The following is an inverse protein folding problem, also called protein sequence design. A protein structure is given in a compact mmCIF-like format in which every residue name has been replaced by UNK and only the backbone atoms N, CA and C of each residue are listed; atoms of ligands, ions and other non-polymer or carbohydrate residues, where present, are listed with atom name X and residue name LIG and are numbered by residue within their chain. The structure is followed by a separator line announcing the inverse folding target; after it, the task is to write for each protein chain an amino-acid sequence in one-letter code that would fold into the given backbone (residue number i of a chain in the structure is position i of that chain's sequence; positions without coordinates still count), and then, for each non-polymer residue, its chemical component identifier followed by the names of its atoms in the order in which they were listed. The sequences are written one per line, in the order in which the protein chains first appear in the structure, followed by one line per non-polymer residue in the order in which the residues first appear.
data_IF_657462465140
#
_entry.id   IF_657462465140
#
_cell.length_a   1.000
_cell.length_b   1.000
_cell.length_c   1.000
_cell.angle_alpha   90.00
_cell.angle_beta   90.00
_cell.angle_gamma   90.00
#
_symmetry.space_group_name_H-M   'P 1'
#
loop_
_entity.id
_entity.type
_entity.pdbx_description
1 polymer ?
#
# COMPACT_ATOMS: atom_id res chain seq x y z
N UNK A 1 -7.65 0.36 -16.92
CA UNK A 1 -6.79 -0.21 -15.80
C UNK A 1 -5.93 -0.45 -16.70
N UNK A 2 -4.39 -0.73 -17.10
CA UNK A 2 -3.37 -1.08 -17.61
C UNK A 2 -2.13 -1.22 -16.17
N UNK A 3 -0.98 -1.83 -17.22
CA UNK A 3 0.13 -2.17 -16.24
C UNK A 3 0.32 -2.71 -15.08
N UNK A 4 -0.41 -3.64 -14.71
CA UNK A 4 -1.32 -4.56 -13.90
C UNK A 4 0.16 -5.32 -13.23
N UNK A 5 1.01 -5.27 -12.24
CA UNK A 5 1.83 -5.66 -11.75
C UNK A 5 1.74 -6.13 -9.93
N UNK A 6 2.08 -7.56 -9.67
CA UNK A 6 2.67 -7.93 -8.44
C UNK A 6 4.10 -7.96 -8.12
N UNK A 7 3.90 -6.73 -7.20
CA UNK A 7 5.69 -5.84 -6.67
C UNK A 7 5.81 -6.31 -5.46
N UNK A 8 4.75 -7.29 -4.31
CA UNK A 8 4.79 -8.16 -3.41
C UNK A 8 4.09 -9.46 -3.15
N UNK A 9 4.66 -10.55 -3.95
CA UNK A 9 4.14 -11.27 -4.29
C UNK A 9 4.01 -12.48 -3.46
N UNK A 10 4.96 -12.38 -1.92
CA UNK A 10 5.04 -12.73 -0.74
C UNK A 10 4.25 -11.88 0.42
N UNK A 11 4.03 -10.65 0.95
CA UNK A 11 3.29 -9.90 1.50
C UNK A 11 2.41 -10.78 2.27
N UNK A 12 2.30 -11.08 3.66
CA UNK A 12 1.51 -11.60 4.41
C UNK A 12 1.49 -10.66 5.88
N UNK A 13 0.18 -10.37 6.18
CA UNK A 13 0.12 -9.34 7.23
C UNK A 13 -0.75 -10.17 8.75
N UNK A 14 -0.82 -9.69 10.22
CA UNK A 14 -1.72 -9.59 10.94
C UNK A 14 -1.81 -9.13 11.51
N UNK A 15 -3.10 -8.38 10.88
CA UNK A 15 -3.80 -7.10 12.65
C UNK A 15 -4.66 -7.38 13.14
N UNK A 16 -5.10 -6.20 14.18
CA UNK A 16 -5.84 -6.05 14.79
C UNK A 16 -6.99 -5.14 15.25
N UNK A 17 -8.44 -4.78 13.98
CA UNK A 17 -8.55 -3.79 14.39
C UNK A 17 -9.20 -3.33 15.65
N UNK A 18 -10.11 -1.73 15.80
CA UNK A 18 -10.42 -1.26 16.25
C UNK A 18 -11.44 -1.93 17.57
N UNK A 19 -12.46 -2.84 16.78
CA UNK A 19 -13.18 -3.52 17.33
C UNK A 19 -12.51 -4.97 18.39
N UNK A 20 -11.21 -5.08 17.69
CA UNK A 20 -11.12 -6.96 17.97
C UNK A 20 -10.88 -7.17 16.89
N UNK A 21 -11.57 -7.35 15.97
CA UNK A 21 -11.42 -8.50 14.84
C UNK A 21 -9.98 -8.45 14.02
N UNK A 22 -9.60 -9.68 13.87
CA UNK A 22 -8.39 -10.20 13.67
C UNK A 22 -8.50 -10.25 12.52
N UNK A 23 -7.48 -10.29 11.33
CA UNK A 23 -7.13 -10.32 9.92
C UNK A 23 -5.77 -10.87 9.90
N UNK A 24 -5.63 -11.87 9.02
CA UNK A 24 -4.43 -12.91 9.07
C UNK A 24 -4.19 -13.38 7.79
N UNK A 25 -3.82 -12.74 6.63
CA UNK A 25 -3.75 -12.71 5.31
C UNK A 25 -2.25 -13.10 4.32
N UNK A 26 -2.71 -13.69 3.57
CA UNK A 26 -1.24 -13.87 2.47
C UNK A 26 -2.29 -12.63 1.44
N UNK A 27 -1.74 -12.00 1.34
CA UNK A 27 -2.39 -10.64 0.48
C UNK A 27 -1.30 -9.99 -0.50
N UNK A 28 -1.10 -10.79 -1.51
CA UNK A 28 -0.31 -9.97 -2.56
C UNK A 28 -0.48 -8.72 -3.42
N UNK A 29 0.50 -7.93 -2.89
CA UNK A 29 -0.03 -6.52 -3.04
C UNK A 29 -0.08 -6.23 -4.87
N UNK A 30 -0.30 -5.43 -5.52
CA UNK A 30 -0.83 -5.56 -7.00
C UNK A 30 -0.50 -3.51 -7.27
N UNK A 31 0.20 -3.04 -7.69
CA UNK A 31 0.31 -1.89 -8.74
C UNK A 31 -0.49 -1.63 -10.16
N UNK A 32 -1.12 -0.99 -10.37
CA UNK A 32 -1.58 -0.26 -11.91
C UNK A 32 -1.52 0.91 -12.12
N UNK A 33 -2.06 1.66 -13.64
CA UNK A 33 -2.63 2.87 -14.06
C UNK A 33 -4.01 2.79 -14.30
N UNK A 34 -4.49 3.56 -13.39
CA UNK A 34 -5.95 3.86 -14.14
C UNK A 34 -6.24 4.95 -15.32
N UNK A 35 -7.59 4.09 -16.03
CA UNK A 35 -7.25 5.17 -17.15
C UNK A 35 -8.73 5.91 -17.12
N UNK A 36 -9.49 5.63 -16.16
CA UNK A 36 -10.59 6.30 -16.56
C UNK A 36 -10.71 6.99 -15.24
N UNK A 37 -12.30 7.87 -15.18
CA UNK A 37 -12.64 8.37 -14.16
C UNK A 37 -12.83 7.48 -13.11
N UNK A 38 -12.76 7.99 -11.88
CA UNK A 38 -13.01 7.38 -10.81
C UNK A 38 -14.62 7.54 -9.93
N UNK A 39 -15.50 6.12 -10.14
CA UNK A 39 -16.84 6.29 -9.23
C UNK A 39 -16.92 5.57 -8.01
N UNK A 40 -16.14 5.70 -6.97
CA UNK A 40 -16.56 4.99 -5.87
C UNK A 40 -17.72 4.46 -5.83
N UNK A 41 -17.72 3.42 -4.53
CA UNK A 41 -19.25 3.44 -4.16
C UNK A 41 -19.29 3.93 -2.92
N UNK A 42 -20.26 4.61 -2.03
CA UNK A 42 -19.95 5.30 -1.24
C UNK A 42 -20.40 4.87 0.16
N UNK A 43 -20.75 3.35 0.06
CA UNK A 43 -21.07 2.39 1.34
C UNK A 43 -19.17 2.01 1.24
N UNK A 44 -18.59 2.30 0.86
CA UNK A 44 -17.06 1.67 0.96
C UNK A 44 -16.54 2.54 0.86
N UNK A 45 -16.20 3.78 0.49
CA UNK A 45 -15.11 4.70 0.06
C UNK A 45 -16.10 5.91 0.61
N UNK A 46 -15.64 6.91 1.54
CA UNK A 46 -15.97 7.77 2.34
C UNK A 46 -15.59 9.06 1.63
N UNK A 47 -14.11 9.30 1.55
CA UNK A 47 -13.55 10.61 0.68
C UNK A 47 -11.95 9.68 -0.47
N UNK A 48 -11.64 10.52 -1.22
CA UNK A 48 -10.55 10.27 -1.95
C UNK A 48 -9.93 10.74 -2.16
N UNK A 49 -8.28 11.17 -2.67
CA UNK A 49 -7.71 11.83 -3.32
C UNK A 49 -6.51 11.06 -3.86
N UNK A 50 -6.05 11.90 -4.91
CA UNK A 50 -5.02 11.65 -5.20
C UNK A 50 -4.14 11.96 -4.70
N UNK A 51 -2.88 11.74 -4.19
CA UNK A 51 -1.06 12.13 -3.69
C UNK A 51 -0.04 11.53 -4.38
N UNK A 52 1.08 12.26 -4.10
CA UNK A 52 2.53 11.45 -4.59
C UNK A 52 3.06 10.55 -3.49
N UNK A 53 3.55 9.90 -3.88
CA UNK A 53 4.51 8.97 -2.96
C UNK A 53 4.78 9.57 -2.27
N UNK A 54 5.45 10.72 -2.39
CA UNK A 54 6.37 11.12 -1.18
C UNK A 54 5.42 11.81 -0.17
N UNK A 55 4.31 12.33 -0.23
CA UNK A 55 3.25 12.88 0.68
C UNK A 55 2.72 11.43 1.27
N UNK A 56 2.82 10.38 0.81
CA UNK A 56 1.85 8.96 1.05
C UNK A 56 2.99 9.17 2.47
N UNK A 57 4.60 8.47 2.06
CA UNK A 57 5.74 8.58 3.05
C UNK A 57 5.65 9.08 4.02
N UNK A 58 5.51 10.66 3.94
CA UNK A 58 5.41 11.94 5.09
C UNK A 58 4.55 11.14 5.59
N UNK A 59 3.25 10.92 5.55
CA UNK A 59 1.99 10.75 5.98
C UNK A 59 2.28 9.29 6.56
N UNK A 60 2.52 8.78 6.34
CA UNK A 60 2.83 7.40 7.14
C UNK A 60 4.10 7.62 8.27
N UNK A 61 4.95 8.22 8.06
CA UNK A 61 6.16 8.32 8.71
C UNK A 61 6.04 9.13 10.11
N UNK A 62 5.42 10.30 9.74
CA UNK A 62 4.71 11.32 10.70
C UNK A 62 3.27 10.73 11.62
N UNK A 63 2.18 10.30 11.04
CA UNK A 63 0.99 9.54 11.63
C UNK A 63 0.59 8.31 11.20
N UNK A 64 1.31 7.23 11.21
CA UNK A 64 0.94 5.77 10.58
C UNK A 64 0.16 5.02 11.41
N UNK A 65 -0.71 6.16 13.06
CA UNK A 65 -1.86 5.22 12.67
C UNK A 65 -3.10 6.44 12.42
N UNK A 66 -3.45 7.02 11.41
CA UNK A 66 -4.21 7.34 11.04
C UNK A 66 -4.31 6.62 9.36
N UNK A 67 -3.66 5.59 9.11
CA UNK A 67 -4.01 4.94 7.81
C UNK A 67 -4.26 3.06 8.43
N UNK A 68 -4.35 2.72 7.45
CA UNK A 68 -4.35 0.64 8.28
C UNK A 68 -3.07 0.41 8.14
N UNK A 69 -2.59 -0.73 9.28
CA UNK A 69 -1.63 -1.49 9.51
C UNK A 69 -0.75 -2.19 8.20
N UNK A 70 -1.88 -2.37 7.28
CA UNK A 70 -1.37 -3.25 6.30
C UNK A 70 -0.53 -2.41 5.39
N UNK A 71 -1.00 -0.62 5.20
CA UNK A 71 -0.52 0.37 4.12
C UNK A 71 0.81 0.42 4.88
N UNK A 72 1.14 0.60 6.24
CA UNK A 72 2.60 0.77 6.04
C UNK A 72 3.43 -0.39 6.34
N UNK A 73 3.14 -1.51 7.02
CA UNK A 73 3.59 -2.48 6.25
C UNK A 73 4.51 -3.08 4.73
N UNK A 74 3.33 -2.39 3.79
CA UNK A 74 3.04 -2.62 2.80
C UNK A 74 4.12 -1.65 2.10
N UNK A 75 4.17 -0.52 2.53
CA UNK A 75 5.44 0.58 2.07
C UNK A 75 6.80 0.63 2.84
N UNK A 76 6.73 -0.24 3.73
CA UNK A 76 8.19 -0.52 4.47
C UNK A 76 8.88 -1.99 3.58
N UNK A 77 8.10 -2.45 2.83
CA UNK A 77 8.60 -4.04 2.10
C UNK A 77 8.71 -3.62 0.97
N UNK A 78 8.12 -2.51 0.56
CA UNK A 78 8.12 -1.65 -0.94
C UNK A 78 9.88 -0.95 -1.24
N UNK A 79 9.63 0.04 0.07
CA UNK A 79 11.17 0.25 0.46
C UNK A 79 12.35 -0.29 0.34
N UNK A 80 12.34 -1.44 0.98
CA UNK A 80 13.59 -2.55 1.35
C UNK A 80 13.70 -3.20 -0.11
N UNK A 81 12.66 -3.36 -1.28
CA UNK A 81 13.06 -3.96 -2.33
C UNK A 81 13.26 -2.76 -3.37
N UNK A 82 13.59 -1.95 -3.24
CA UNK A 82 13.48 -0.59 -4.05
C UNK A 82 15.29 -0.54 -3.66
N UNK A 83 15.68 -0.50 -2.21
CA UNK A 83 16.56 -0.26 -1.87
C UNK A 83 17.34 -1.75 -2.95
N UNK A 84 16.79 -3.14 -2.40
CA UNK A 84 17.88 -3.84 -2.88
C UNK A 84 17.95 -3.98 -4.43
N UNK A 85 16.99 -3.26 -5.52
CA UNK A 85 16.88 -3.38 -6.93
C UNK A 85 18.42 -1.96 -6.80
N UNK A 86 18.26 -1.08 -6.68
CA UNK A 86 19.53 -0.03 -7.17
C UNK A 86 20.56 -0.52 -6.17
N UNK A 87 21.01 -1.53 -5.59
CA UNK A 87 22.06 -2.35 -5.08
C UNK A 87 22.36 -2.75 -5.90
N UNK A 88 21.64 -3.63 -7.06
CA UNK A 88 22.09 -4.86 -7.92
C UNK A 88 22.60 -3.81 -8.86
N UNK A 89 21.72 -2.59 -9.01
CA UNK A 89 22.10 -2.28 -10.38
C UNK A 89 23.22 -1.50 -10.49
N UNK A 90 24.01 -1.22 -9.43
CA UNK A 90 25.53 -0.52 -9.14
C UNK A 90 26.42 -1.44 -9.26
N UNK A 91 26.42 -2.97 -9.24
CA UNK A 91 27.20 -3.82 -9.96
C UNK A 91 27.84 -4.09 -11.14
#
# INVERSE_FOLDING_TARGET
MRDVECVLPGFRYRAVDASGVVENELCPVFVATITADLTPHPAEVAEHRWVTVEQLQTLVATAPWIVSPWLVEQLDELEDLRRHDRSATLC
#
